data_IF_478783819074
#
_entry.id   IF_478783819074
#
_cell.length_a   1.000
_cell.length_b   1.000
_cell.length_c   1.000
_cell.angle_alpha   90.00
_cell.angle_beta   90.00
_cell.angle_gamma   90.00
#
_symmetry.space_group_name_H-M   'P 1'
#
loop_
_entity.id
_entity.type
_entity.pdbx_description
1 polymer ?
#
# COMPACT_ATOMS: atom_id res chain seq x y z
N UNK A 1 65.40 -16.90 10.98
CA UNK A 1 64.87 -16.82 11.99
C UNK A 1 63.21 -16.35 11.51
N UNK A 2 62.01 -17.15 11.85
CA UNK A 2 60.79 -16.41 11.40
C UNK A 2 60.26 -15.62 12.05
N UNK A 3 59.67 -14.87 11.66
CA UNK A 3 58.23 -14.27 12.12
C UNK A 3 57.04 -13.76 11.16
N UNK A 4 56.17 -14.59 11.05
CA UNK A 4 55.20 -14.05 10.32
C UNK A 4 53.44 -13.52 11.02
N UNK A 5 52.78 -12.89 10.28
CA UNK A 5 51.47 -12.14 10.45
C UNK A 5 51.01 -10.95 11.45
N UNK A 6 50.50 -10.32 10.73
CA UNK A 6 48.88 -9.91 10.82
C UNK A 6 48.84 -9.03 10.01
N UNK A 7 48.19 -10.14 8.37
CA UNK A 7 46.94 -9.31 7.62
C UNK A 7 45.82 -10.56 7.21
N UNK A 8 45.18 -10.33 8.51
CA UNK A 8 43.66 -10.59 8.96
C UNK A 8 43.01 -10.14 9.50
N UNK A 9 42.54 -8.88 9.02
CA UNK A 9 41.35 -8.12 8.84
C UNK A 9 40.40 -7.61 7.99
N UNK A 10 40.79 -7.21 7.06
CA UNK A 10 39.62 -6.40 5.93
C UNK A 10 39.28 -8.29 5.27
N UNK A 11 39.45 -9.12 4.73
CA UNK A 11 38.57 -10.59 4.55
C UNK A 11 38.19 -11.41 4.66
N UNK A 12 38.39 -11.46 6.77
CA UNK A 12 37.39 -11.76 7.68
C UNK A 12 36.00 -10.54 7.20
N UNK A 13 36.14 -9.64 7.57
CA UNK A 13 34.52 -9.15 7.46
C UNK A 13 34.15 -8.95 6.48
N UNK A 14 34.84 -9.03 4.60
CA UNK A 14 33.94 -9.27 3.61
C UNK A 14 33.40 -10.65 3.31
N UNK A 15 34.63 -11.21 3.80
CA UNK A 15 33.47 -12.67 3.64
C UNK A 15 32.73 -13.70 4.79
N UNK A 16 32.83 -12.51 6.23
CA UNK A 16 31.91 -12.84 7.03
C UNK A 16 30.62 -11.89 6.47
N UNK A 17 30.66 -10.74 5.81
CA UNK A 17 29.39 -10.13 5.46
C UNK A 17 28.83 -11.00 3.75
N UNK A 18 29.62 -11.16 3.42
CA UNK A 18 29.01 -12.42 2.31
C UNK A 18 28.69 -13.41 2.80
N UNK A 19 29.02 -14.42 3.58
CA UNK A 19 28.10 -15.81 4.65
C UNK A 19 26.72 -14.73 5.21
N UNK A 20 26.93 -13.79 5.83
CA UNK A 20 25.47 -13.64 6.23
C UNK A 20 25.05 -12.99 5.26
N UNK A 21 24.87 -12.54 4.20
CA UNK A 21 23.64 -12.46 3.04
C UNK A 21 23.76 -13.03 2.05
N UNK A 22 24.18 -14.39 1.60
CA UNK A 22 23.92 -15.50 1.56
C UNK A 22 23.15 -16.41 1.91
N UNK A 23 23.40 -16.04 4.10
CA UNK A 23 22.21 -16.95 4.74
C UNK A 23 21.23 -16.12 4.61
N UNK A 24 20.46 -14.90 4.08
CA UNK A 24 19.73 -13.96 4.10
C UNK A 24 19.13 -13.78 2.71
N UNK A 25 19.80 -14.57 1.70
CA UNK A 25 19.34 -14.55 0.57
C UNK A 25 18.80 -16.07 0.44
N UNK A 26 19.20 -17.22 0.73
CA UNK A 26 18.95 -18.48 0.86
C UNK A 26 17.58 -18.66 2.20
N UNK A 27 17.18 -17.53 3.36
CA UNK A 27 16.50 -17.59 4.18
C UNK A 27 14.97 -16.73 3.36
N UNK A 28 15.46 -15.96 2.69
CA UNK A 28 14.59 -15.31 1.57
C UNK A 28 13.60 -15.99 0.46
N UNK A 29 14.58 -17.21 -0.16
CA UNK A 29 14.26 -17.75 -1.54
C UNK A 29 13.12 -19.19 0.10
N UNK A 30 14.04 -19.36 1.01
CA UNK A 30 12.82 -20.06 1.48
C UNK A 30 11.88 -19.79 2.12
N UNK A 31 11.87 -18.83 2.57
CA UNK A 31 10.14 -17.93 3.06
C UNK A 31 9.36 -17.95 2.23
N UNK A 32 9.62 -17.13 1.13
CA UNK A 32 9.13 -16.66 0.09
C UNK A 32 8.84 -17.83 -0.90
N UNK A 33 9.05 -18.83 -1.03
CA UNK A 33 9.33 -19.76 -2.06
C UNK A 33 9.57 -19.42 -3.49
N UNK A 34 10.44 -18.89 -3.68
CA UNK A 34 11.47 -18.71 -5.18
C UNK A 34 12.23 -19.65 -5.47
N UNK A 35 12.13 -19.92 -6.60
CA UNK A 35 13.12 -20.10 -7.39
C UNK A 35 13.42 -19.51 -9.11
N UNK A 36 14.69 -19.63 -9.23
CA UNK A 36 15.86 -18.91 -10.06
C UNK A 36 16.13 -20.14 -11.16
N UNK A 37 16.28 -18.85 -12.31
CA UNK A 37 16.73 -20.18 -13.56
C UNK A 37 17.91 -19.99 -14.08
N UNK A 38 18.67 -19.06 -13.19
CA UNK A 38 20.45 -18.47 -13.66
C UNK A 38 20.70 -17.94 -12.27
N UNK A 39 22.10 -17.29 -12.11
CA UNK A 39 22.58 -16.82 -10.74
C UNK A 39 22.92 -15.38 -11.26
N UNK A 40 22.59 -14.52 -12.44
CA UNK A 40 22.46 -13.47 -12.99
C UNK A 40 21.47 -12.54 -12.62
N UNK A 41 20.29 -13.23 -12.42
CA UNK A 41 19.13 -12.78 -11.56
C UNK A 41 19.35 -12.33 -9.98
N UNK A 42 20.38 -12.22 -9.64
CA UNK A 42 20.86 -11.92 -8.01
C UNK A 42 21.16 -10.41 -8.27
N UNK A 43 20.60 -9.64 -7.39
CA UNK A 43 20.43 -7.99 -7.43
C UNK A 43 20.21 -7.55 -6.06
N UNK A 44 20.71 -6.62 -4.91
CA UNK A 44 20.76 -6.76 -3.88
C UNK A 44 19.64 -4.87 -3.23
N UNK A 45 19.52 -5.18 -2.07
CA UNK A 45 17.77 -4.19 -1.91
C UNK A 45 19.25 -3.41 -0.72
N UNK A 46 18.85 -1.93 -0.68
CA UNK A 46 19.45 -0.91 0.34
C UNK A 46 18.44 -0.65 1.54
N UNK A 47 18.28 -0.84 2.47
CA UNK A 47 18.30 0.08 3.82
C UNK A 47 18.17 1.50 4.05
N UNK A 48 16.74 2.06 4.42
CA UNK A 48 17.08 3.30 4.40
C UNK A 48 16.77 3.68 5.82
N UNK A 49 17.32 4.81 6.61
CA UNK A 49 18.08 5.24 8.03
C UNK A 49 17.37 5.95 8.80
N UNK A 50 16.96 7.00 7.82
CA UNK A 50 15.98 8.13 8.32
C UNK A 50 14.56 8.26 8.02
N UNK A 51 13.81 7.90 8.43
CA UNK A 51 12.25 7.56 8.16
C UNK A 51 11.05 7.51 9.37
N UNK A 52 9.97 8.21 9.26
CA UNK A 52 8.74 7.54 9.91
C UNK A 52 8.27 5.74 9.53
N UNK A 53 8.97 5.46 8.61
CA UNK A 53 8.77 4.21 7.65
C UNK A 53 9.94 3.33 8.24
N UNK A 54 9.79 1.89 8.08
CA UNK A 54 10.89 1.02 7.31
C UNK A 54 10.29 0.31 6.03
N UNK A 55 11.17 0.75 5.20
CA UNK A 55 11.47 -0.66 4.46
C UNK A 55 12.20 -1.62 4.39
N UNK A 56 11.81 -2.92 4.42
CA UNK A 56 12.25 -4.19 4.14
C UNK A 56 12.49 -5.37 3.25
N UNK A 57 13.15 -6.48 3.34
CA UNK A 57 12.60 -7.70 2.57
C UNK A 57 11.64 -8.13 2.72
N UNK A 58 10.58 -7.77 0.94
CA UNK A 58 9.30 -8.74 1.08
C UNK A 58 9.14 -9.40 -0.72
N UNK A 59 8.37 -10.47 -0.24
CA UNK A 59 8.45 -11.16 -1.53
C UNK A 59 7.92 -10.53 -2.87
N UNK A 60 8.41 -9.42 -3.28
CA UNK A 60 8.80 -8.84 -4.34
C UNK A 60 10.07 -8.09 -4.19
N UNK A 61 10.67 -8.22 -3.15
CA UNK A 61 12.14 -7.48 -3.45
C UNK A 61 13.03 -7.95 -4.37
N UNK A 62 12.76 -8.98 -4.87
CA UNK A 62 13.47 -9.54 -6.07
C UNK A 62 13.65 -8.85 -7.57
N UNK A 63 11.98 -8.04 -7.52
CA UNK A 63 11.84 -7.86 -8.09
C UNK A 63 12.10 -5.99 -8.65
N UNK A 64 12.48 -5.74 -10.17
CA UNK A 64 13.03 -4.35 -10.40
C UNK A 64 11.53 -3.57 -10.06
N UNK A 65 11.87 -2.61 -10.42
CA UNK A 65 10.32 -1.39 -10.42
C UNK A 65 9.32 -1.61 -11.47
N UNK A 66 10.14 -1.75 -12.88
CA UNK A 66 9.54 -2.34 -13.95
C UNK A 66 8.77 -3.83 -14.07
N UNK A 67 9.14 -4.92 -13.97
CA UNK A 67 9.05 -5.81 -13.30
C UNK A 67 7.46 -6.50 -12.23
N UNK A 68 8.10 -5.29 -11.32
CA UNK A 68 7.00 -5.41 -10.15
C UNK A 68 5.78 -4.45 -10.46
N UNK A 69 5.71 -3.46 -11.49
CA UNK A 69 4.68 -2.75 -11.90
C UNK A 69 3.93 -3.39 -13.12
N UNK A 70 4.78 -4.58 -13.88
CA UNK A 70 4.08 -5.21 -14.92
C UNK A 70 3.31 -6.66 -14.80
N UNK A 71 3.23 -6.68 -13.52
CA UNK A 71 3.29 -7.86 -12.68
C UNK A 71 2.34 -8.40 -11.35
N UNK A 72 2.35 -7.09 -10.53
CA UNK A 72 1.75 -6.77 -9.90
C UNK A 72 0.65 -5.22 -9.43
N UNK A 73 1.40 -4.77 -10.44
CA UNK A 73 0.34 -3.29 -10.30
C UNK A 73 -0.95 -3.58 -12.05
N UNK A 74 -1.76 -2.60 -12.20
CA UNK A 74 -2.60 -2.78 -13.03
C UNK A 74 -3.99 -1.60 -13.48
N UNK A 75 -3.64 -0.86 -12.48
CA UNK A 75 -4.82 0.09 -12.96
C UNK A 75 -4.38 1.17 -13.49
N UNK A 76 -5.34 1.64 -14.22
CA UNK A 76 -4.79 2.70 -15.29
C UNK A 76 -6.19 3.35 -15.35
N UNK A 77 -5.67 4.27 -14.94
CA UNK A 77 -6.52 5.88 -14.90
C UNK A 77 -7.80 6.34 -16.33
N UNK A 78 -8.71 6.35 -16.34
CA UNK A 78 -9.66 6.64 -17.27
C UNK A 78 -10.08 8.16 -16.94
N UNK A 79 -10.56 8.61 -18.02
CA UNK A 79 -11.36 9.95 -17.59
C UNK A 79 -11.98 10.14 -16.53
N UNK A 80 -12.21 11.09 -15.90
CA UNK A 80 -13.20 11.09 -15.07
C UNK A 80 -14.05 11.82 -15.63
N UNK A 81 -15.47 11.80 -15.03
CA UNK A 81 -16.48 12.71 -15.72
C UNK A 81 -15.96 13.10 -13.94
N UNK A 82 -16.95 14.72 -14.38
CA UNK A 82 -16.87 15.93 -13.29
C UNK A 82 -17.60 15.23 -11.90
N UNK A 83 -17.16 15.58 -10.70
CA UNK A 83 -17.64 15.22 -9.62
C UNK A 83 -19.20 15.47 -9.31
N UNK A 84 -20.20 14.46 -9.50
CA UNK A 84 -21.28 14.82 -8.44
C UNK A 84 -20.46 15.10 -7.21
N UNK A 85 -20.94 16.68 -7.31
CA UNK A 85 -20.66 17.36 -6.04
C UNK A 85 -21.77 17.35 -5.24
N UNK A 86 -21.44 16.13 -4.51
CA UNK A 86 -22.23 15.84 -2.71
C UNK A 86 -21.57 17.31 -1.91
N UNK A 87 -22.48 17.93 -1.39
CA UNK A 87 -22.00 19.17 -0.86
C UNK A 87 -21.31 18.69 0.21
N UNK A 88 -20.02 18.35 0.61
CA UNK A 88 -19.02 17.83 1.73
C UNK A 88 -19.33 19.48 2.74
N UNK A 89 -19.89 19.06 3.57
CA UNK A 89 -20.55 20.27 4.60
C UNK A 89 -19.08 20.16 5.49
N UNK A 90 -17.96 20.79 5.60
CA UNK A 90 -16.76 21.28 5.80
C UNK A 90 -17.10 21.55 7.29
N UNK A 91 -18.61 21.79 7.56
CA UNK A 91 -18.54 22.36 9.34
C UNK A 91 -19.17 21.06 9.99
N UNK A 92 -18.92 19.78 9.90
CA UNK A 92 -19.04 18.63 10.12
C UNK A 92 -17.45 18.28 10.87
N UNK A 93 -17.55 18.53 12.35
CA UNK A 93 -16.46 18.00 13.07
C UNK A 93 -16.02 16.29 12.95
N UNK A 94 -14.93 15.62 11.97
CA UNK A 94 -14.37 14.95 11.74
C UNK A 94 -14.43 14.21 13.30
N UNK A 95 -14.26 13.10 13.21
CA UNK A 95 -13.37 12.25 14.75
C UNK A 95 -11.95 12.34 14.36
N UNK A 96 -10.80 12.65 15.37
CA UNK A 96 -9.97 12.64 15.18
C UNK A 96 -8.65 11.47 14.31
N UNK A 97 -9.63 10.13 14.78
CA UNK A 97 -9.22 8.86 14.40
C UNK A 97 -10.59 8.08 14.07
N UNK A 98 -10.54 7.40 13.00
CA UNK A 98 -11.62 6.24 11.90
C UNK A 98 -10.36 4.94 11.88
N UNK A 99 -10.99 4.00 12.52
CA UNK A 99 -10.89 2.50 11.61
C UNK A 99 -11.83 1.98 11.86
N UNK A 100 -11.96 1.62 10.58
CA UNK A 100 -13.48 0.66 10.05
C UNK A 100 -13.17 -0.55 10.25
N UNK A 101 -11.78 -1.31 10.42
CA UNK A 101 -11.64 -2.92 10.78
C UNK A 101 -12.59 -2.52 12.25
N UNK A 102 -12.12 -1.92 12.80
CA UNK A 102 -12.84 -1.94 14.48
C UNK A 102 -14.39 -2.20 14.39
N UNK A 103 -14.81 -2.28 13.05
CA UNK A 103 -16.30 -2.21 13.12
C UNK A 103 -16.85 -3.54 12.13
N UNK A 104 -15.88 -4.44 11.93
CA UNK A 104 -16.57 -5.68 10.96
C UNK A 104 -16.66 -5.17 10.11
N UNK A 105 -16.87 -4.17 9.36
CA UNK A 105 -17.21 -3.93 7.97
C UNK A 105 -15.88 -3.96 6.80
N UNK A 106 -14.63 -4.19 6.92
CA UNK A 106 -13.66 -4.22 6.14
C UNK A 106 -13.42 -5.74 6.13
N UNK A 107 -13.67 -6.94 5.18
CA UNK A 107 -13.35 -7.82 5.00
C UNK A 107 -11.90 -8.17 5.08
N UNK A 108 -11.26 -9.24 5.23
CA UNK A 108 -9.91 -9.88 4.84
C UNK A 108 -8.88 -9.75 3.64
N UNK A 109 -8.04 -9.11 4.36
CA UNK A 109 -6.74 -9.28 3.41
C UNK A 109 -6.90 -10.28 2.09
N UNK A 110 -6.88 -9.88 1.14
CA UNK A 110 -6.81 -11.07 -0.41
C UNK A 110 -5.43 -10.94 -0.86
N UNK A 111 -4.68 -11.66 -1.82
CA UNK A 111 -3.79 -11.54 -2.83
C UNK A 111 -4.19 -11.61 -4.08
N UNK A 112 -3.60 -10.76 -4.48
CA UNK A 112 -4.14 -10.56 -6.40
C UNK A 112 -3.01 -11.46 -6.93
N UNK A 113 -1.65 -12.02 -6.43
CA UNK A 113 -0.79 -12.40 -6.60
C UNK A 113 -0.34 -12.31 -7.52
N UNK A 114 0.50 -12.80 -8.82
CA UNK A 114 0.95 -12.14 -10.51
C UNK A 114 -0.34 -11.39 -11.65
N UNK A 115 -1.10 -10.94 -10.88
CA UNK A 115 -1.88 -10.46 -11.94
C UNK A 115 -1.92 -9.09 -11.34
N UNK A 116 -2.11 -8.27 -12.16
CA UNK A 116 -2.82 -6.79 -12.02
C UNK A 116 -3.97 -6.58 -12.01
N UNK A 117 -4.65 -7.01 -11.00
CA UNK A 117 -5.99 -7.12 -10.78
C UNK A 117 -6.62 -6.29 -9.34
N UNK A 118 -5.38 -5.50 -9.16
CA UNK A 118 -5.61 -4.67 -7.61
C UNK A 118 -6.47 -3.56 -7.94
N UNK A 119 -7.44 -2.90 -9.03
CA UNK A 119 -8.91 -2.38 -9.33
C UNK A 119 -9.84 -2.98 -9.18
N UNK A 120 -9.53 -4.27 -9.40
CA UNK A 120 -10.63 -5.22 -8.88
C UNK A 120 -10.93 -5.84 -7.46
N UNK A 121 -9.82 -5.89 -6.94
CA UNK A 121 -9.59 -6.40 -5.20
C UNK A 121 -10.03 -5.05 -4.70
N UNK A 122 -9.49 -3.93 -5.09
CA UNK A 122 -10.30 -2.03 -4.65
C UNK A 122 -12.10 -2.23 -4.84
N UNK A 123 -12.04 -2.26 -5.76
CA UNK A 123 -13.97 -2.79 -5.74
C UNK A 123 -14.58 -3.15 -5.16
N UNK A 124 -14.25 -4.81 -5.04
CA UNK A 124 -14.50 -5.91 -3.87
C UNK A 124 -14.57 -5.49 -3.15
N UNK A 125 -13.61 -5.05 -2.37
CA UNK A 125 -13.12 -4.81 -1.19
C UNK A 125 -13.86 -3.41 -0.19
N UNK A 126 -14.13 -2.46 -0.98
CA UNK A 126 -14.98 -1.50 -1.31
C UNK A 126 -16.64 -1.96 -1.64
N UNK A 127 -17.22 -2.60 -2.47
CA UNK A 127 -18.79 -2.87 -2.31
C UNK A 127 -19.23 -3.55 -0.76
N UNK A 128 -18.45 -4.97 -0.85
CA UNK A 128 -17.94 -5.14 0.68
C UNK A 128 -18.13 -4.36 1.96
N UNK A 129 -17.66 -3.39 2.16
CA UNK A 129 -17.50 -2.50 3.21
C UNK A 129 -19.16 -1.77 3.43
N UNK A 130 -19.25 -0.97 1.90
CA UNK A 130 -20.15 -0.73 1.72
C UNK A 130 -21.43 -1.13 1.85
N UNK A 131 -21.97 -2.27 1.80
CA UNK A 131 -23.05 -3.28 1.84
C UNK A 131 -22.97 -3.38 3.45
N UNK A 132 -22.01 -3.97 4.48
CA UNK A 132 -21.82 -4.31 5.63
C UNK A 132 -22.23 -3.20 6.05
N UNK A 133 -21.85 -1.58 5.79
CA UNK A 133 -21.81 -0.67 6.77
C UNK A 133 -23.75 -0.43 6.58
N UNK A 134 -24.56 -0.58 5.61
CA UNK A 134 -25.54 -0.40 5.60
C UNK A 134 -26.52 -1.94 6.14
N UNK A 135 -26.10 -2.43 6.22
CA UNK A 135 -26.49 -4.31 6.83
C UNK A 135 -26.36 -4.68 8.12
N UNK A 136 -25.20 -3.91 8.27
CA UNK A 136 -24.43 -4.47 9.27
C UNK A 136 -24.21 -5.93 9.41
N UNK A 137 -23.81 -6.74 8.05
CA UNK A 137 -23.35 -7.90 8.24
C UNK A 137 -22.66 -8.34 6.80
N UNK A 138 -21.53 -8.64 7.29
CA UNK A 138 -20.33 -8.12 5.96
C UNK A 138 -20.83 -9.73 4.82
N UNK A 139 -21.31 -10.67 5.28
CA UNK A 139 -21.56 -11.51 4.25
C UNK A 139 -22.72 -11.72 3.52
N UNK A 140 -23.16 -10.42 3.51
CA UNK A 140 -24.77 -10.31 2.97
C UNK A 140 -25.03 -9.96 1.30
N UNK A 141 -23.71 -10.35 0.45
CA UNK A 141 -23.36 -9.76 -1.18
C UNK A 141 -24.26 -9.42 -1.82
N UNK A 142 -25.38 -10.32 -1.45
CA UNK A 142 -26.36 -10.61 -2.35
C UNK A 142 -27.38 -9.63 -2.45
N UNK A 143 -27.37 -8.50 -1.99
CA UNK A 143 -28.15 -7.43 -1.87
C UNK A 143 -27.81 -6.12 -2.38
N UNK A 144 -26.64 -5.83 -2.39
CA UNK A 144 -25.69 -4.83 -2.46
C UNK A 144 -25.95 -3.47 -3.56
N UNK A 145 -27.25 -2.90 -3.97
CA UNK A 145 -27.19 -2.27 -5.13
C UNK A 145 -26.87 -0.75 -5.15
N UNK A 146 -25.84 -0.65 -6.21
CA UNK A 146 -25.01 0.67 -6.08
C UNK A 146 -26.32 1.77 -7.37
N UNK A 147 -27.09 2.28 -6.93
CA UNK A 147 -27.26 3.88 -7.21
C UNK A 147 -26.61 4.47 -7.90
N UNK A 148 -25.79 4.98 -7.69
CA UNK A 148 -24.28 5.87 -8.25
C UNK A 148 -23.12 5.90 -7.26
N UNK A 149 -21.97 6.59 -7.62
CA UNK A 149 -20.95 7.06 -6.89
C UNK A 149 -20.43 8.23 -6.60
N UNK A 150 -19.42 9.06 -6.00
CA UNK A 150 -18.99 10.12 -6.40
C UNK A 150 -17.62 9.91 -6.17
N UNK A 151 -16.88 10.94 -6.89
CA UNK A 151 -15.86 11.18 -7.16
C UNK A 151 -15.01 11.95 -5.97
N UNK A 152 -14.44 12.10 -4.72
CA UNK A 152 -13.62 13.26 -4.46
C UNK A 152 -12.66 13.79 -5.24
N UNK A 153 -12.81 15.21 -4.76
CA UNK A 153 -12.42 16.23 -6.07
C UNK A 153 -10.63 15.69 -5.92
N UNK A 154 -10.23 15.87 -6.83
CA UNK A 154 -8.61 16.09 -7.09
C UNK A 154 -7.59 16.74 -6.06
N UNK A 155 -6.73 16.40 -5.37
CA UNK A 155 -5.72 17.29 -4.56
C UNK A 155 -6.47 17.65 -3.41
N UNK A 156 -7.95 17.53 -3.16
CA UNK A 156 -8.78 17.94 -1.83
C UNK A 156 -8.93 16.55 -0.67
N UNK A 157 -7.75 16.52 0.04
CA UNK A 157 -7.63 15.91 1.39
C UNK A 157 -8.68 16.24 2.31
N UNK A 158 -8.99 17.07 2.27
CA UNK A 158 -10.25 17.57 3.05
C UNK A 158 -11.66 16.89 3.02
N UNK A 159 -11.28 16.79 1.27
CA UNK A 159 -12.79 16.37 1.09
C UNK A 159 -12.99 14.55 1.06
N UNK A 160 -11.47 14.40 0.78
CA UNK A 160 -11.48 12.78 0.88
C UNK A 160 -11.10 12.64 2.80
N UNK A 161 -10.80 12.92 3.57
CA UNK A 161 -11.00 12.85 5.22
C UNK A 161 -12.45 12.90 5.59
N UNK A 162 -13.51 13.93 5.08
CA UNK A 162 -14.74 13.83 5.30
C UNK A 162 -15.63 12.58 5.09
N UNK A 163 -15.37 11.84 3.72
CA UNK A 163 -15.59 10.96 3.21
C UNK A 163 -15.03 9.87 3.77
N UNK A 164 -13.99 9.20 4.30
CA UNK A 164 -13.30 8.59 4.99
C UNK A 164 -13.96 8.19 6.09
N UNK A 165 -14.23 9.55 7.23
CA UNK A 165 -14.74 9.69 8.57
C UNK A 165 -15.86 9.25 8.66
N UNK A 166 -16.97 8.97 7.08
CA UNK A 166 -18.43 8.41 7.23
C UNK A 166 -18.29 7.20 6.57
N UNK A 167 -17.27 6.79 5.91
CA UNK A 167 -17.04 5.05 5.39
C UNK A 167 -15.65 5.00 4.57
N UNK A 168 -16.04 3.40 4.28
CA UNK A 168 -14.55 2.90 3.10
C UNK A 168 -14.50 3.81 2.07
N UNK A 169 -13.52 3.95 1.33
CA UNK A 169 -13.12 4.78 0.42
C UNK A 169 -12.25 3.87 -1.09
N UNK A 170 -12.82 4.34 -1.82
CA UNK A 170 -11.95 2.97 -3.11
C UNK A 170 -10.51 4.49 -3.55
N UNK A 171 -9.53 4.29 -4.04
CA UNK A 171 -8.71 5.09 -4.06
C UNK A 171 -7.84 4.44 -5.00
N UNK A 172 -7.01 5.30 -5.91
CA UNK A 172 -5.74 4.55 -6.67
C UNK A 172 -4.36 5.73 -6.46
N UNK A 173 -3.44 5.11 -6.62
CA UNK A 173 -2.21 5.49 -6.19
C UNK A 173 -1.03 5.64 -7.40
N UNK A 174 0.40 5.82 -6.99
CA UNK A 174 1.38 5.54 -7.46
C UNK A 174 2.21 4.69 -6.56
N UNK A 175 2.12 3.49 -7.21
CA UNK A 175 2.67 2.38 -5.30
C UNK A 175 3.69 1.59 -6.13
N UNK A 176 4.66 2.30 -6.98
CA UNK A 176 6.19 1.83 -7.36
C UNK A 176 7.31 1.85 -5.88
N UNK A 177 7.01 3.51 -5.35
CA UNK A 177 8.01 3.71 -4.36
C UNK A 177 7.41 2.46 -3.02
N UNK A 178 5.88 1.76 -3.07
CA UNK A 178 5.21 1.43 -1.78
C UNK A 178 5.89 0.03 -1.51
N UNK A 179 6.66 -1.03 -2.91
CA UNK A 179 6.46 -2.33 -2.93
C UNK A 179 7.58 -2.96 -2.17
N UNK A 180 8.35 -2.46 -1.00
CA UNK A 180 8.96 -2.98 0.05
C UNK A 180 8.73 -2.59 0.84
N UNK A 181 7.40 -1.81 1.69
CA UNK A 181 7.01 -1.25 2.46
C UNK A 181 6.60 -2.69 3.83
N UNK A 182 7.10 -2.39 5.39
CA UNK A 182 7.17 -2.90 5.81
C UNK A 182 6.50 -2.40 6.98
N UNK A 183 6.65 -1.29 7.70
CA UNK A 183 6.06 -0.41 8.61
C UNK A 183 5.89 1.22 9.32
N UNK A 184 5.50 1.87 9.98
CA UNK A 184 5.73 2.98 10.37
C UNK A 184 4.56 3.81 9.32
N UNK A 185 4.80 5.15 9.07
CA UNK A 185 4.05 6.19 8.36
C UNK A 185 4.42 6.06 6.85
N UNK A 186 4.32 5.72 6.03
CA UNK A 186 5.37 5.52 5.22
C UNK A 186 4.96 7.24 4.35
N UNK A 187 6.20 7.64 3.79
CA UNK A 187 6.62 9.53 3.25
C UNK A 187 7.85 9.43 2.92
N UNK A 188 7.53 9.42 0.89
CA UNK A 188 8.57 9.41 0.24
C UNK A 188 8.41 10.51 -0.62
N UNK A 189 8.94 11.14 -1.69
CA UNK A 189 9.57 12.41 -2.39
C UNK A 189 9.73 11.74 -3.81
N UNK A 190 9.53 10.13 -3.70
CA UNK A 190 9.81 9.13 -5.41
C UNK A 190 8.76 9.34 -6.04
N UNK A 191 7.35 9.32 -5.43
CA UNK A 191 6.15 9.12 -5.77
C UNK A 191 5.93 10.46 -7.03
N UNK A 192 5.43 9.73 -7.90
CA UNK A 192 5.28 10.62 -9.65
C UNK A 192 4.14 11.92 -9.48
N UNK A 193 4.29 12.67 -9.80
CA UNK A 193 3.56 13.83 -9.72
C UNK A 193 2.23 13.69 -11.08
N UNK A 194 2.39 13.01 -12.09
CA UNK A 194 1.90 12.76 -13.28
C UNK A 194 0.97 11.91 -13.11
N UNK A 195 -0.54 12.47 -13.28
CA UNK A 195 -1.78 11.84 -12.97
C UNK A 195 -2.24 10.67 -13.84
N UNK A 196 -1.31 10.19 -14.88
CA UNK A 196 -1.24 8.76 -16.09
C UNK A 196 -0.29 8.00 -15.36
N UNK A 197 0.52 8.22 -14.00
CA UNK A 197 1.30 7.35 -13.37
C UNK A 197 0.85 6.61 -12.83
N UNK A 198 -0.99 6.95 -12.10
CA UNK A 198 -1.57 5.84 -10.89
C UNK A 198 -2.10 4.59 -11.43
N UNK A 199 -1.10 3.37 -11.02
CA UNK A 199 -0.58 1.99 -11.40
C UNK A 199 -1.81 1.00 -10.61
N UNK A 200 -2.29 1.51 -9.41
CA UNK A 200 -2.03 0.53 -8.29
C UNK A 200 -4.07 1.31 -7.22
N UNK A 201 -4.68 -0.19 -7.27
CA UNK A 201 -6.09 0.35 -6.21
C UNK A 201 -6.09 0.10 -5.12
N UNK A 202 -6.18 0.58 -4.59
CA UNK A 202 -6.35 0.60 -2.60
C UNK A 202 -7.75 1.08 -2.25
N UNK A 203 -7.97 0.57 -1.02
CA UNK A 203 -8.91 1.33 0.11
C UNK A 203 -8.69 1.90 0.72
N UNK A 204 -8.71 2.91 1.38
CA UNK A 204 -8.69 3.73 2.54
C UNK A 204 -9.76 3.84 3.31
N UNK A 205 -9.38 2.57 4.42
CA UNK A 205 -10.41 2.20 5.47
C UNK A 205 -10.35 2.98 7.05
N UNK A 206 -9.45 3.83 6.81
CA UNK A 206 -8.82 4.85 8.25
C UNK A 206 -8.41 5.70 8.01
N UNK A 207 -8.24 7.08 9.26
CA UNK A 207 -7.46 7.51 9.32
C UNK A 207 -7.20 8.00 11.21
N UNK A 208 -5.83 8.21 10.85
CA UNK A 208 -5.18 8.89 12.39
C UNK A 208 -4.13 9.90 12.56
N UNK A 209 -3.72 9.96 13.51
CA UNK A 209 -2.23 10.39 13.81
C UNK A 209 -0.91 9.64 15.18
N UNK A 210 0.08 9.76 14.89
CA UNK A 210 0.89 9.15 15.79
C UNK A 210 2.24 10.24 15.90
N UNK A 211 2.38 10.86 17.04
CA UNK A 211 3.22 11.46 17.58
C UNK A 211 3.10 12.73 16.78
N UNK A 212 2.04 13.33 16.32
CA UNK A 212 1.75 14.66 15.62
C UNK A 212 1.85 14.32 14.14
N UNK A 213 2.52 13.79 13.84
CA UNK A 213 2.28 12.61 12.38
C UNK A 213 0.75 12.27 11.38
N UNK A 214 0.08 12.62 10.69
CA UNK A 214 -1.47 12.12 10.60
C UNK A 214 -0.69 10.90 9.02
N UNK A 215 -2.07 10.43 9.20
CA UNK A 215 -1.65 9.33 8.16
C UNK A 215 -3.00 8.29 8.04
N UNK A 216 -3.21 7.96 7.03
CA UNK A 216 -4.29 7.22 6.04
C UNK A 216 -4.13 5.96 6.59
N UNK A 217 -4.90 4.81 6.59
CA UNK A 217 -5.13 3.37 6.80
C UNK A 217 -5.73 2.52 5.05
N UNK A 218 -4.43 1.92 4.94
CA UNK A 218 -4.48 1.56 3.52
C UNK A 218 -5.04 -0.18 3.27
N UNK A 219 -5.62 -0.63 2.98
CA UNK A 219 -6.28 -2.16 2.74
C UNK A 219 -5.53 -2.06 1.20
N UNK A 220 -4.27 -3.34 1.24
CA UNK A 220 -3.73 -3.60 0.02
C UNK A 220 -4.29 -4.65 -0.48
N UNK A 221 -4.14 -5.36 -1.72
CA UNK A 221 -4.54 -6.52 -2.31
C UNK A 221 -3.23 -7.89 -2.79
N UNK A 222 -1.85 -7.44 -2.19
CA UNK A 222 -0.86 -8.12 -2.06
C UNK A 222 -0.63 -9.34 -0.61
N UNK A 223 -1.47 -9.34 -0.31
CA UNK A 223 -1.70 -10.53 1.07
C UNK A 223 -1.15 -10.29 2.11
N UNK A 224 -0.93 -11.04 3.27
CA UNK A 224 -0.74 -10.39 4.70
C UNK A 224 0.45 -10.22 5.44
N UNK A 225 1.29 -10.85 4.64
CA UNK A 225 2.63 -10.86 4.95
C UNK A 225 3.02 -9.44 4.15
N UNK A 226 2.40 -8.35 3.60
CA UNK A 226 2.38 -7.57 3.06
C UNK A 226 2.42 -6.49 4.35
N UNK A 227 3.36 -5.20 4.40
CA UNK A 227 3.41 -4.22 5.81
C UNK A 227 2.81 -4.78 6.86
N UNK A 228 1.78 -4.09 7.59
CA UNK A 228 1.21 -4.23 8.77
C UNK A 228 0.27 -5.07 8.23
N UNK A 229 0.12 -6.48 8.11
CA UNK A 229 -1.11 -7.63 8.24
C UNK A 229 -1.46 -7.41 7.07
N UNK A 230 -1.04 -6.81 5.79
CA UNK A 230 -1.55 -6.86 4.27
C UNK A 230 -2.32 -5.29 4.23
N UNK A 231 -1.79 -4.59 5.23
CA UNK A 231 -2.53 -3.00 5.22
C UNK A 231 -1.05 -2.33 5.43
N UNK A 232 -1.06 -1.16 4.98
CA UNK A 232 0.05 0.04 5.50
C UNK A 232 -0.22 1.71 5.64
N UNK A 233 0.11 1.98 6.51
CA UNK A 233 -0.15 3.52 7.03
C UNK A 233 0.93 4.78 6.14
N UNK A 234 0.07 5.47 5.28
CA UNK A 234 0.75 6.79 4.33
C UNK A 234 0.65 7.74 4.63
N UNK A 235 1.46 8.76 5.27
CA UNK A 235 1.10 10.25 5.56
C UNK A 235 0.17 10.79 4.39
N UNK A 236 -0.57 11.31 5.52
CA UNK A 236 -1.60 12.20 5.29
C UNK A 236 -1.72 13.88 5.03
N UNK A 237 -1.04 14.49 4.31
CA UNK A 237 -1.44 16.18 4.54
C UNK A 237 -0.97 16.60 2.89
N UNK A 238 0.04 15.76 2.53
CA UNK A 238 0.24 16.41 0.90
C UNK A 238 -0.10 15.54 -0.11
N UNK A 239 -1.35 15.00 0.00
CA UNK A 239 -1.76 14.09 -1.24
C UNK A 239 -0.62 13.49 -1.57
N UNK A 240 0.36 12.93 -1.05
CA UNK A 240 1.30 11.43 -0.95
C UNK A 240 0.81 10.84 -2.21
N UNK A 241 1.94 10.43 -3.03
CA UNK A 241 1.42 9.30 -4.23
C UNK A 241 0.02 9.82 -4.97
N UNK A 242 -0.51 10.93 -4.97
CA UNK A 242 -1.85 11.37 -5.77
C UNK A 242 -2.86 10.78 -5.17
N UNK A 243 -2.65 10.23 -3.61
CA UNK A 243 -4.53 9.19 -3.09
C UNK A 243 -5.70 9.84 -3.64
N UNK A 244 -5.52 11.02 -3.63
CA UNK A 244 -7.12 12.04 -3.80
C UNK A 244 -7.34 11.69 -5.47
N UNK A 245 -5.86 11.59 -6.26
CA UNK A 245 -6.18 11.37 -7.54
C UNK A 245 -7.32 10.54 -8.50
N UNK A 246 -7.64 9.63 -7.44
CA UNK A 246 -8.72 8.33 -7.98
C UNK A 246 -9.89 7.57 -7.26
N UNK A 247 -9.92 8.76 -6.06
CA UNK A 247 -10.48 8.47 -4.88
C UNK A 247 -12.32 8.68 -5.18
N UNK A 248 -12.86 7.60 -4.29
CA UNK A 248 -14.44 7.71 -4.83
C UNK A 248 -14.87 6.65 -4.03
N UNK A 249 -16.38 7.10 -4.11
CA UNK A 249 -17.44 6.15 -2.77
C UNK A 249 -18.46 6.13 -3.52
N UNK A 250 -19.46 5.07 -3.01
CA UNK A 250 -20.73 4.45 -3.42
C UNK A 250 -21.77 4.98 -2.86
N UNK A 251 -22.96 4.93 -3.69
CA UNK A 251 -24.41 5.30 -3.09
C UNK A 251 -25.02 3.98 -2.77
N UNK A 252 -24.97 3.06 -1.77
CA UNK A 252 -25.94 2.50 -1.55
C UNK A 252 -26.99 2.29 -1.23
#
# INVERSE_FOLDING_TARGET
MIRAALFVTLFALTAAASLSLDFQWESFKTKYGKSYDSAEEETEIAANDEVTYRLGVKKFSDLTAEEFKANHLGFKPARRPAPLVHNVNYTVKVPASVDWRTKGIVSEVKNQQQCGSCWAFSAIAFIESANAQKTVNLLNILGASISSFVNVPEADEKSLLSAVAERVVSAAIDAHPVQDYESGIFNTDECSSDPEDLDHGVVIVGYGSEDGTPYWILKNGWGEDFGLSGYFRMYRGNNMCRITGYASYPIV
#
